data_IF_333148032620
#
_entry.id   IF_333148032620
#
_cell.length_a   1.000
_cell.length_b   1.000
_cell.length_c   1.000
_cell.angle_alpha   90.00
_cell.angle_beta   90.00
_cell.angle_gamma   90.00
#
_symmetry.space_group_name_H-M   'P 1'
#
loop_
_entity.id
_entity.type
_entity.pdbx_description
1 polymer ?
#
# COMPACT_ATOMS: atom_id res chain seq x y z
N UNK A 1 6.54 1.29 10.85
CA UNK A 1 6.56 0.00 9.47
C UNK A 1 5.17 -0.42 8.83
N UNK A 2 5.52 0.19 7.77
CA UNK A 2 4.14 0.06 6.79
C UNK A 2 4.09 -1.19 6.16
N UNK A 3 2.90 -1.70 6.94
CA UNK A 3 2.52 -3.04 6.10
C UNK A 3 2.77 -3.55 5.11
N UNK A 4 3.82 -3.94 4.53
CA UNK A 4 4.25 -4.38 3.36
C UNK A 4 2.95 -4.91 2.50
N UNK A 5 2.43 -4.58 1.75
CA UNK A 5 0.98 -4.78 0.69
C UNK A 5 1.45 -6.67 0.40
N UNK A 6 0.82 -7.38 0.81
CA UNK A 6 0.29 -8.69 1.06
C UNK A 6 -0.13 -9.42 -0.42
N UNK A 7 -0.25 -8.59 -1.57
CA UNK A 7 -0.68 -8.82 -2.80
C UNK A 7 -0.03 -10.16 -3.52
N UNK A 8 -0.25 -10.68 -3.82
CA UNK A 8 0.35 -12.34 -4.41
C UNK A 8 1.04 -13.05 -3.77
N UNK A 9 1.50 -12.77 -2.14
CA UNK A 9 1.82 -13.56 -1.19
C UNK A 9 0.36 -14.28 -0.43
N UNK A 10 0.26 -13.36 0.49
CA UNK A 10 -0.62 -14.01 1.71
C UNK A 10 -2.00 -13.95 1.51
N UNK A 11 -2.21 -12.96 0.33
CA UNK A 11 -3.66 -12.53 -0.51
C UNK A 11 -3.99 -12.75 -2.10
N UNK A 12 -4.55 -13.13 -2.14
CA UNK A 12 -4.93 -13.65 -3.98
C UNK A 12 -6.32 -13.23 -4.27
N UNK A 13 -6.46 -13.01 -5.50
CA UNK A 13 -8.03 -13.04 -5.83
C UNK A 13 -7.88 -13.99 -6.66
N UNK A 14 -9.12 -14.79 -6.82
CA UNK A 14 -9.92 -15.65 -8.07
C UNK A 14 -10.87 -14.96 -8.80
N UNK A 15 -10.78 -14.96 -9.94
CA UNK A 15 -11.97 -14.13 -10.79
C UNK A 15 -13.62 -15.01 -11.16
N UNK A 16 -14.18 -15.06 -11.52
CA UNK A 16 -15.22 -16.09 -12.07
C UNK A 16 -15.20 -16.95 -12.95
N UNK A 17 -14.08 -16.48 -13.85
CA UNK A 17 -13.79 -17.50 -14.95
C UNK A 17 -12.14 -18.54 -14.36
N UNK A 18 -12.44 -18.77 -12.84
CA UNK A 18 -11.25 -19.21 -12.57
C UNK A 18 -9.66 -18.99 -12.15
N UNK A 19 -9.46 -17.90 -12.89
CA UNK A 19 -8.20 -17.00 -13.03
C UNK A 19 -7.63 -16.69 -11.65
N UNK A 20 -6.72 -16.80 -11.82
CA UNK A 20 -6.17 -16.06 -10.19
C UNK A 20 -4.51 -15.02 -10.57
N UNK A 21 -4.80 -13.99 -10.10
CA UNK A 21 -4.52 -12.73 -9.69
C UNK A 21 -3.99 -12.39 -8.56
N UNK A 22 -2.91 -11.46 -7.86
CA UNK A 22 -2.31 -11.37 -7.29
C UNK A 22 -3.20 -9.94 -5.76
N UNK A 23 -4.00 -9.71 -6.36
CA UNK A 23 -4.67 -8.78 -5.71
C UNK A 23 -6.39 -8.10 -6.78
N UNK A 24 -7.11 -7.74 -6.27
CA UNK A 24 -8.57 -7.50 -7.82
C UNK A 24 -8.34 -6.36 -8.32
N UNK A 25 -7.64 -5.50 -7.30
CA UNK A 25 -7.19 -4.38 -7.88
C UNK A 25 -6.19 -3.69 -9.56
N UNK A 26 -5.46 -5.32 -9.51
CA UNK A 26 -4.32 -5.90 -10.38
C UNK A 26 -5.11 -6.59 -11.57
N UNK A 27 -6.51 -7.18 -11.14
CA UNK A 27 -6.92 -8.29 -12.03
C UNK A 27 -7.24 -7.87 -13.78
N UNK A 28 -7.54 -6.25 -14.29
CA UNK A 28 -7.59 -5.91 -14.86
C UNK A 28 -6.87 -6.23 -16.06
N UNK A 29 -5.21 -6.30 -15.70
CA UNK A 29 -4.27 -6.00 -16.66
C UNK A 29 -3.41 -7.43 -16.48
N UNK A 30 -3.25 -8.48 -17.21
CA UNK A 30 -3.60 -9.60 -17.26
C UNK A 30 -1.51 -10.12 -17.46
N UNK A 31 -0.82 -9.15 -17.62
CA UNK A 31 0.71 -9.02 -16.85
C UNK A 31 0.93 -9.43 -15.53
N UNK A 32 -0.48 -9.76 -14.58
CA UNK A 32 -0.18 -10.02 -13.63
C UNK A 32 -1.19 -11.24 -13.14
N UNK A 33 -1.60 -11.77 -14.37
CA UNK A 33 -2.06 -13.50 -14.18
C UNK A 33 -1.10 -13.99 -13.50
N UNK A 34 -1.52 -15.47 -13.15
CA UNK A 34 -0.93 -16.41 -11.97
C UNK A 34 -1.17 -17.62 -12.44
N UNK A 35 -2.58 -17.70 -13.03
CA UNK A 35 -2.82 -19.26 -13.00
C UNK A 35 -4.55 -19.39 -13.49
N UNK A 36 -5.13 -19.95 -13.26
CA UNK A 36 -6.35 -20.45 -13.40
C UNK A 36 -6.64 -21.97 -12.42
N UNK A 37 -7.58 -21.43 -11.28
CA UNK A 37 -8.02 -22.56 -10.23
C UNK A 37 -8.20 -23.87 -10.60
N UNK A 38 -9.03 -24.70 -11.94
CA UNK A 38 -9.05 -25.66 -12.70
C UNK A 38 -7.85 -25.88 -12.96
N UNK A 39 -6.90 -25.42 -13.62
CA UNK A 39 -5.18 -26.08 -14.28
C UNK A 39 -4.57 -25.86 -13.29
N UNK A 40 -4.22 -25.40 -12.47
CA UNK A 40 -3.31 -24.96 -11.34
C UNK A 40 -2.70 -23.20 -11.69
N UNK A 41 -1.64 -23.21 -10.33
CA UNK A 41 -1.11 -22.11 -10.71
C UNK A 41 0.40 -22.18 -11.76
N UNK A 42 0.56 -21.52 -12.65
CA UNK A 42 1.36 -21.23 -13.54
C UNK A 42 2.75 -20.84 -12.75
N UNK A 43 3.90 -21.71 -12.46
CA UNK A 43 4.93 -21.62 -11.39
C UNK A 43 5.60 -20.29 -11.78
N UNK A 44 5.86 -20.33 -13.54
CA UNK A 44 7.04 -19.15 -14.22
C UNK A 44 6.17 -17.87 -13.88
N UNK A 45 4.87 -18.01 -14.18
CA UNK A 45 3.87 -16.43 -14.15
C UNK A 45 3.77 -16.11 -12.84
N UNK A 46 3.75 -17.33 -11.67
CA UNK A 46 3.80 -16.44 -10.24
C UNK A 46 5.09 -16.14 -9.49
N UNK A 47 6.16 -16.67 -10.12
CA UNK A 47 7.09 -15.95 -9.46
C UNK A 47 7.77 -14.91 -10.06
N UNK A 48 7.45 -14.86 -11.08
CA UNK A 48 7.55 -13.24 -12.03
C UNK A 48 7.04 -12.52 -11.69
N UNK A 49 5.46 -12.88 -11.48
CA UNK A 49 4.43 -11.64 -10.72
C UNK A 49 5.02 -11.40 -9.34
N UNK A 50 5.55 -12.30 -8.45
CA UNK A 50 5.69 -11.88 -7.05
C UNK A 50 7.03 -11.17 -7.13
N UNK A 51 8.19 -11.75 -7.61
CA UNK A 51 9.38 -10.95 -7.77
C UNK A 51 9.17 -9.65 -8.12
N UNK A 52 8.07 -9.31 -9.17
CA UNK A 52 7.95 -8.11 -9.76
C UNK A 52 7.51 -7.14 -8.07
N UNK A 53 6.00 -7.64 -7.61
CA UNK A 53 5.57 -7.28 -6.72
C UNK A 53 6.84 -7.01 -5.55
N UNK A 54 7.42 -7.86 -5.16
CA UNK A 54 8.45 -7.68 -4.07
C UNK A 54 9.40 -6.30 -4.89
N UNK A 55 9.57 -6.15 -5.61
CA UNK A 55 10.30 -4.88 -5.92
C UNK A 55 9.58 -4.07 -6.03
N UNK A 56 8.31 -3.86 -6.23
CA UNK A 56 7.67 -2.43 -6.79
C UNK A 56 7.20 -2.30 -5.21
N UNK A 57 7.37 -3.01 -4.45
CA UNK A 57 6.44 -2.42 -2.91
C UNK A 57 7.57 -2.00 -1.46
N UNK A 58 8.71 -2.04 -2.39
CA UNK A 58 9.99 -1.69 -1.60
C UNK A 58 10.00 0.22 -2.48
N UNK A 59 9.16 0.97 -2.04
CA UNK A 59 9.38 2.54 -2.30
C UNK A 59 10.70 2.96 -3.17
N UNK A 60 11.57 2.44 -2.15
CA UNK A 60 12.94 3.39 -2.62
C UNK A 60 13.96 2.65 -3.63
N UNK A 61 12.91 1.85 -4.76
CA UNK A 61 12.90 1.30 -5.66
C UNK A 61 12.62 2.17 -7.14
N UNK A 62 11.93 3.28 -6.85
CA UNK A 62 10.86 4.06 -7.57
C UNK A 62 11.44 5.38 -7.25
N UNK A 63 12.22 5.82 -8.64
CA UNK A 63 12.48 7.18 -8.08
C UNK A 63 11.87 7.80 -7.92
N UNK A 64 10.88 8.16 -7.69
CA UNK A 64 9.69 9.64 -7.76
C UNK A 64 9.27 9.07 -6.29
N UNK A 65 9.15 8.17 -5.51
CA UNK A 65 9.01 7.63 -4.17
C UNK A 65 9.94 8.15 -3.36
N UNK A 66 11.64 7.77 -3.76
CA UNK A 66 12.47 7.83 -3.10
C UNK A 66 13.07 9.45 -2.68
N UNK A 67 12.38 10.05 -3.66
CA UNK A 67 12.51 11.37 -2.96
C UNK A 67 11.61 12.28 -2.19
N UNK A 68 10.96 11.00 -1.85
CA UNK A 68 9.04 11.85 -1.64
C UNK A 68 9.19 12.36 0.07
N UNK A 69 8.38 13.54 0.76
CA UNK A 69 8.74 13.00 2.14
C UNK A 69 8.09 12.39 3.00
N UNK A 70 7.26 12.17 2.47
CA UNK A 70 5.77 11.09 2.81
C UNK A 70 6.32 9.79 2.85
N UNK A 71 7.48 9.44 2.30
CA UNK A 71 7.79 8.16 1.68
C UNK A 71 7.91 6.49 3.07
N UNK A 72 7.98 7.03 4.28
CA UNK A 72 8.16 6.60 5.17
C UNK A 72 6.54 5.92 5.82
N UNK A 73 5.68 6.84 5.48
CA UNK A 73 4.63 7.03 6.44
C UNK A 73 3.34 6.85 5.21
N UNK A 74 3.59 6.77 3.36
CA UNK A 74 2.71 6.87 2.82
C UNK A 74 2.02 5.05 2.80
N UNK A 75 1.11 5.25 1.97
CA UNK A 75 0.30 4.27 2.14
C UNK A 75 -0.55 3.68 0.60
N UNK A 76 0.01 4.10 0.13
CA UNK A 76 -0.59 4.09 -1.49
C UNK A 76 -0.83 2.86 -2.11
N UNK A 77 -1.55 2.59 -3.08
CA UNK A 77 -1.89 1.01 -3.31
C UNK A 77 -1.01 1.04 -4.58
N UNK A 78 -1.24 -0.23 -4.75
CA UNK A 78 -0.06 -0.44 -5.96
C UNK A 78 -0.97 -1.01 -7.13
N UNK A 79 -2.27 -0.91 -6.44
CA UNK A 79 -3.42 -0.78 -7.75
C UNK A 79 -3.38 0.62 -8.48
N UNK A 80 -3.18 1.55 -7.84
CA UNK A 80 -2.89 2.91 -8.14
C UNK A 80 -1.78 3.39 -9.13
N UNK A 81 -1.01 2.34 -9.12
CA UNK A 81 0.40 2.03 -10.14
C UNK A 81 -0.12 2.09 -11.41
N UNK A 82 0.81 2.88 -12.49
CA UNK A 82 0.65 2.47 -14.12
C UNK A 82 1.70 1.87 -14.01
N UNK A 83 1.83 0.44 -14.98
CA UNK A 83 2.85 -0.75 -15.34
C UNK A 83 3.32 -0.38 -17.07
N UNK A 84 4.32 0.46 -17.23
CA UNK A 84 4.81 0.45 -18.19
C UNK A 84 5.23 -1.10 -19.17
N UNK A 85 5.23 -1.13 -20.46
CA UNK A 85 5.52 -2.13 -21.03
C UNK A 85 7.05 -2.69 -20.73
N UNK A 86 7.69 -1.91 -20.71
CA UNK A 86 9.02 -2.38 -19.79
C UNK A 86 8.83 -2.82 -18.32
N UNK A 87 8.01 -3.15 -17.52
CA UNK A 87 7.88 -3.08 -16.54
C UNK A 87 8.75 -1.86 -15.83
N UNK A 88 8.16 -0.81 -15.95
CA UNK A 88 8.72 0.77 -15.45
C UNK A 88 7.49 1.41 -14.74
N UNK A 89 7.51 1.24 -13.76
CA UNK A 89 6.26 2.10 -12.57
C UNK A 89 6.38 3.46 -12.84
N UNK A 90 4.87 3.55 -13.31
CA UNK A 90 4.74 4.80 -13.79
C UNK A 90 3.70 5.38 -12.52
N UNK A 91 4.17 6.38 -11.94
CA UNK A 91 3.32 7.11 -10.86
C UNK A 91 2.19 8.06 -11.70
N UNK A 92 1.01 7.98 -11.43
CA UNK A 92 0.12 8.84 -11.62
C UNK A 92 -0.03 9.67 -10.48
N UNK A 93 0.03 11.46 -10.23
CA UNK A 93 0.26 12.31 -9.76
C UNK A 93 -0.86 12.56 -8.86
N UNK A 94 -2.25 11.78 -8.92
CA UNK A 94 -3.60 11.80 -8.70
C UNK A 94 -3.79 11.43 -7.34
N UNK A 95 -3.03 10.15 -7.08
CA UNK A 95 -2.92 9.01 -5.76
C UNK A 95 -2.08 10.21 -4.83
N UNK A 96 -0.95 10.51 -5.43
CA UNK A 96 0.45 11.21 -5.17
C UNK A 96 0.22 12.29 -4.01
N UNK A 97 -0.43 13.39 -4.88
CA UNK A 97 -1.39 14.25 -4.70
C UNK A 97 -2.31 14.27 -3.28
N UNK A 98 -3.23 13.00 -3.42
CA UNK A 98 -4.03 13.05 -2.52
C UNK A 98 -3.08 12.44 -0.70
N UNK A 99 -2.27 11.77 -0.88
CA UNK A 99 -1.70 11.36 0.51
C UNK A 99 -1.13 12.59 0.72
N UNK A 100 -0.09 13.53 -0.52
CA UNK A 100 0.94 14.12 0.16
C UNK A 100 -0.22 15.30 1.07
N UNK A 101 -1.16 15.85 0.25
CA UNK A 101 -2.45 17.01 1.14
C UNK A 101 -3.18 16.51 1.75
N UNK A 102 -3.06 14.91 2.33
CA UNK A 102 -4.20 14.22 3.32
C UNK A 102 -2.88 14.55 4.83
N UNK A 103 -1.39 14.11 4.26
CA UNK A 103 -0.36 14.47 5.32
C UNK A 103 -0.14 15.89 5.60
N UNK A 104 -0.16 16.34 4.95
CA UNK A 104 -0.55 17.94 5.48
C UNK A 104 -1.10 18.44 5.50
N UNK A 105 -2.47 18.12 5.78
CA UNK A 105 -3.51 18.55 6.57
C UNK A 105 -3.36 18.23 7.86
N UNK A 106 -3.31 16.58 8.04
CA UNK A 106 -3.08 15.98 8.86
C UNK A 106 -1.97 16.70 10.29
N UNK A 107 -0.98 17.25 9.69
CA UNK A 107 0.54 17.47 10.33
C UNK A 107 0.03 19.27 10.18
N UNK A 108 -0.44 20.10 10.01
CA UNK A 108 -1.11 21.12 10.16
C UNK A 108 -1.50 21.19 11.28
N UNK A 109 -3.19 20.60 11.42
CA UNK A 109 -3.68 20.25 12.52
C UNK A 109 -3.33 19.63 13.55
N UNK A 110 -2.24 18.72 13.75
CA UNK A 110 -1.01 18.25 14.86
C UNK A 110 -0.99 19.32 15.23
N UNK A 111 -0.18 20.64 14.52
CA UNK A 111 0.62 21.57 14.71
C UNK A 111 -0.04 22.55 15.84
N UNK A 112 -1.40 22.97 15.09
CA UNK A 112 -2.57 23.47 16.12
C UNK A 112 -2.94 22.88 16.95
N UNK A 113 -2.47 21.86 17.43
CA UNK A 113 -3.23 20.67 18.50
C UNK A 113 -1.65 21.19 19.49
N UNK A 114 -0.72 21.21 18.84
CA UNK A 114 0.48 20.91 19.66
C UNK A 114 0.75 22.18 20.57
N UNK A 115 0.05 23.12 19.69
CA UNK A 115 0.30 25.01 20.25
C UNK A 115 -0.87 24.69 21.19
N UNK A 116 -1.45 24.32 21.70
CA UNK A 116 -2.42 24.28 22.93
C UNK A 116 -2.62 23.46 23.56
N UNK A 117 -2.45 23.63 24.70
CA UNK A 117 -1.81 22.84 25.94
C UNK A 117 -2.79 22.58 26.53
N UNK A 118 -4.26 23.01 26.13
CA UNK A 118 -5.49 21.98 26.37
C UNK A 118 -5.76 20.69 25.84
N UNK A 119 -5.79 21.35 24.31
CA UNK A 119 -5.93 20.09 23.30
C UNK A 119 -4.64 19.11 23.41
N UNK A 120 -3.67 19.28 23.23
CA UNK A 120 -2.69 18.71 23.92
C UNK A 120 -2.47 17.62 24.30
N UNK A 121 -3.07 17.56 25.46
CA UNK A 121 -3.32 17.11 26.87
C UNK A 121 -4.51 16.24 26.31
N UNK A 122 -5.84 16.63 25.88
CA UNK A 122 -6.37 16.04 25.40
C UNK A 122 -6.33 14.56 24.11
N UNK A 123 -5.31 15.16 23.46
CA UNK A 123 -4.92 14.39 22.34
C UNK A 123 -3.96 13.24 22.97
N UNK A 124 -3.16 13.41 23.58
CA UNK A 124 -1.98 12.27 24.44
C UNK A 124 -3.27 11.36 25.12
N UNK A 125 -4.01 11.83 26.03
CA UNK A 125 -4.78 11.00 26.91
C UNK A 125 -5.68 10.03 25.90
N UNK A 126 -6.25 10.34 24.49
CA UNK A 126 -7.24 9.54 23.49
C UNK A 126 -5.96 8.18 22.78
N UNK A 127 -4.72 8.93 22.60
CA UNK A 127 -3.66 8.05 22.08
C UNK A 127 -3.03 6.81 23.09
N UNK A 128 -3.31 7.44 24.08
CA UNK A 128 -2.78 6.08 25.59
C UNK A 128 -4.25 5.09 25.30
N UNK A 129 -5.34 5.68 25.43
CA UNK A 129 -6.03 4.70 25.29
C UNK A 129 -6.38 4.07 24.20
N UNK A 130 -6.62 4.58 22.93
CA UNK A 130 -6.20 3.71 21.65
C UNK A 130 -5.01 2.72 21.85
N UNK A 131 -4.14 3.38 22.75
CA UNK A 131 -2.47 1.87 22.88
C UNK A 131 -3.00 0.81 23.27
N UNK A 132 -4.00 1.19 24.57
CA UNK A 132 -4.60 0.18 25.50
C UNK A 132 -5.21 -0.98 24.86
N UNK A 133 -6.25 -0.40 24.09
CA UNK A 133 -7.34 -1.01 22.90
C UNK A 133 -6.29 -2.04 22.26
N UNK A 134 -5.76 -1.85 21.17
CA UNK A 134 -5.02 -2.25 20.47
C UNK A 134 -4.07 -3.79 21.13
N UNK A 135 -3.70 -3.30 22.40
CA UNK A 135 -2.93 -4.40 23.19
C UNK A 135 -3.79 -5.08 23.52
N UNK A 136 -4.83 -5.16 24.31
CA UNK A 136 -6.17 -5.89 24.57
C UNK A 136 -6.95 -7.07 23.36
N UNK A 137 -6.86 -6.58 22.03
CA UNK A 137 -7.01 -7.42 20.52
C UNK A 137 -5.92 -7.98 20.11
N UNK A 138 -4.77 -7.73 20.57
CA UNK A 138 -3.40 -8.69 20.04
C UNK A 138 -3.12 -9.69 21.32
N UNK A 139 -3.76 -10.09 22.31
CA UNK A 139 -3.63 -10.96 23.52
C UNK A 139 -4.99 -11.83 23.57
#
# INVERSE_FOLDING_TARGET
MGLPCSAGFSNITIMPNGDIYPCYMLSYDNRFYMGNIINGLNNYRLFKVQNFLKYVNVKTNIDQCRTCDIMKICNACLGDLKFGENGKVIIDNYACNYYLGLYEGFLVELNDIMLNDIKWKSFKENLRKMKEIVEYVEN
#
